data_IF_709081908791
#
_entry.id   IF_709081908791
#
_cell.length_a   1.000
_cell.length_b   1.000
_cell.length_c   1.000
_cell.angle_alpha   90.00
_cell.angle_beta   90.00
_cell.angle_gamma   90.00
#
_symmetry.space_group_name_H-M   'P 1'
#
loop_
_entity.id
_entity.type
_entity.pdbx_description
1 polymer ?
#
# COMPACT_ATOMS: atom_id res chain seq x y z
N UNK A 1 6.94 -3.41 4.83
CA UNK A 1 7.65 -2.12 4.24
C UNK A 1 8.42 -2.80 3.55
N UNK A 2 8.26 -2.85 2.20
CA UNK A 2 8.80 -3.82 1.11
C UNK A 2 9.02 -3.38 -0.19
N UNK A 3 9.13 -3.57 -1.18
CA UNK A 3 9.31 -2.92 -2.83
C UNK A 3 7.95 -3.61 -3.18
N UNK A 4 7.41 -4.81 -2.55
CA UNK A 4 6.17 -5.22 -3.50
C UNK A 4 5.70 -6.31 -2.65
N UNK A 5 4.23 -6.50 -2.85
CA UNK A 5 3.36 -7.13 -2.37
C UNK A 5 3.78 -8.63 -3.17
N UNK A 6 4.42 -8.62 -3.97
CA UNK A 6 4.92 -9.93 -4.77
C UNK A 6 6.18 -10.31 -4.33
N UNK A 7 6.86 -11.48 -4.63
CA UNK A 7 8.37 -11.29 -5.10
C UNK A 7 9.22 -11.41 -6.16
N UNK A 8 10.33 -10.36 -6.03
CA UNK A 8 11.04 -9.80 -7.10
C UNK A 8 11.05 -10.76 -8.76
N UNK A 9 11.81 -11.91 -8.13
CA UNK A 9 11.98 -13.18 -9.44
C UNK A 9 10.79 -14.53 -8.82
N UNK A 10 9.49 -13.71 -8.92
CA UNK A 10 8.55 -14.73 -8.98
C UNK A 10 7.43 -14.63 -9.08
N UNK A 11 6.73 -14.35 -7.93
CA UNK A 11 4.94 -14.46 -8.35
C UNK A 11 4.20 -13.00 -8.39
N UNK A 12 5.15 -11.61 -9.08
CA UNK A 12 4.97 -10.49 -8.18
C UNK A 12 3.28 -10.29 -9.44
N UNK A 13 3.35 -10.97 -10.32
CA UNK A 13 2.35 -10.85 -11.28
C UNK A 13 0.87 -11.14 -10.84
N UNK A 14 1.20 -12.38 -10.58
CA UNK A 14 -0.09 -13.43 -10.09
C UNK A 14 -0.34 -12.96 -8.70
N UNK A 15 0.32 -12.04 -7.41
CA UNK A 15 -0.41 -11.55 -6.36
C UNK A 15 -1.11 -10.21 -7.05
N UNK A 16 -0.37 -9.50 -7.46
CA UNK A 16 -1.66 -8.42 -7.84
C UNK A 16 -2.00 -8.46 -9.03
N UNK A 17 -2.27 -9.62 -9.47
CA UNK A 17 -3.76 -10.36 -10.21
C UNK A 17 -5.04 -10.12 -9.18
N UNK A 18 -4.24 -11.14 -8.61
CA UNK A 18 -5.31 -11.92 -7.63
C UNK A 18 -5.82 -10.66 -6.73
N UNK A 19 -5.06 -9.89 -5.79
CA UNK A 19 -5.38 -8.73 -5.02
C UNK A 19 -6.08 -7.88 -5.92
N UNK A 20 -5.96 -7.48 -6.91
CA UNK A 20 -6.73 -5.73 -7.33
C UNK A 20 -7.72 -6.84 -8.58
N UNK A 21 -7.89 -7.67 -9.03
CA UNK A 21 -8.82 -8.51 -9.37
C UNK A 21 -9.79 -9.10 -8.67
N UNK A 22 -10.04 -8.78 -7.27
CA UNK A 22 -10.60 -9.07 -5.94
C UNK A 22 -11.05 -7.68 -5.78
N UNK A 23 -10.69 -6.71 -5.94
CA UNK A 23 -10.86 -5.31 -5.48
C UNK A 23 -10.24 -4.76 -4.67
N UNK A 24 -9.16 -5.36 -3.91
CA UNK A 24 -8.39 -4.85 -3.31
C UNK A 24 -7.33 -4.32 -3.37
N UNK A 25 -7.09 -2.75 -2.76
CA UNK A 25 -5.65 -1.95 -3.59
C UNK A 25 -4.59 -2.46 -2.36
N UNK A 26 -3.40 -2.24 -3.54
CA UNK A 26 -1.85 -2.45 -2.68
C UNK A 26 -1.58 -0.69 -2.74
N UNK A 27 -0.63 -1.28 -0.91
CA UNK A 27 0.19 0.23 -0.74
C UNK A 27 1.44 -0.52 -0.67
N UNK A 28 2.60 0.03 -1.36
CA UNK A 28 3.87 -0.40 -1.52
C UNK A 28 4.93 1.06 -1.15
N UNK A 29 5.69 0.17 -0.35
CA UNK A 29 6.86 1.79 0.00
C UNK A 29 6.65 1.93 1.58
N UNK A 30 5.62 1.50 2.04
CA UNK A 30 5.42 2.18 3.59
C UNK A 30 6.53 2.06 4.58
N UNK A 31 6.64 2.99 5.11
CA UNK A 31 8.03 3.08 5.86
C UNK A 31 7.49 2.46 7.63
N UNK A 32 7.87 1.70 7.82
CA UNK A 32 7.08 1.56 9.29
C UNK A 32 8.24 0.97 10.46
N UNK A 33 9.60 0.83 10.29
CA UNK A 33 10.34 0.60 11.22
C UNK A 33 10.62 1.32 12.53
N UNK A 34 10.11 2.43 12.47
CA UNK A 34 9.59 3.64 13.90
C UNK A 34 8.60 3.45 14.20
N UNK A 35 7.62 2.54 13.99
CA UNK A 35 5.51 2.56 13.99
C UNK A 35 5.54 1.36 15.34
N UNK A 36 4.93 1.68 16.15
CA UNK A 36 4.53 1.14 17.35
C UNK A 36 3.71 -0.28 16.35
N UNK A 37 3.59 -1.24 16.92
CA UNK A 37 2.29 -2.18 16.57
C UNK A 37 1.13 -1.64 17.10
N UNK A 38 -0.09 -1.63 16.37
CA UNK A 38 -1.26 -0.92 17.08
C UNK A 38 -2.47 -0.54 15.97
N UNK A 39 -3.22 -0.08 16.62
CA UNK A 39 -4.58 0.65 15.47
C UNK A 39 -4.28 2.06 15.23
N UNK A 40 -4.56 1.99 14.06
CA UNK A 40 -4.10 3.66 13.47
C UNK A 40 -5.57 3.74 12.30
N UNK A 41 -5.62 5.41 12.37
CA UNK A 41 -6.17 5.86 10.80
C UNK A 41 -4.73 6.31 9.83
N UNK A 42 -5.38 5.40 8.59
CA UNK A 42 -4.82 5.38 7.59
C UNK A 42 -5.22 6.60 6.90
N UNK A 43 -4.04 7.32 6.64
CA UNK A 43 -4.68 8.81 5.50
C UNK A 43 -3.64 8.36 4.08
N UNK A 44 -3.70 7.86 2.86
CA UNK A 44 -2.87 7.19 2.10
C UNK A 44 -4.05 7.90 1.08
N UNK A 45 -4.20 9.35 0.62
CA UNK A 45 -4.68 10.02 -0.70
C UNK A 45 -3.72 9.82 -2.08
N UNK A 46 -3.94 9.15 -3.31
CA UNK A 46 -2.86 8.81 -4.25
C UNK A 46 -3.00 10.01 -5.48
N UNK A 47 -2.40 10.62 -5.51
CA UNK A 47 -2.30 11.78 -6.90
C UNK A 47 -3.56 10.99 -7.66
N UNK A 48 -4.06 11.88 -8.55
CA UNK A 48 -4.97 10.93 -9.87
C UNK A 48 -4.13 11.91 -11.06
N UNK A 49 -3.75 10.34 -11.44
CA UNK A 49 -3.26 10.76 -12.94
C UNK A 49 -3.92 10.32 -13.90
N UNK A 50 -4.32 11.16 -14.84
CA UNK A 50 -5.13 10.33 -15.80
C UNK A 50 -4.16 9.26 -17.03
N UNK A 51 -5.27 8.15 -16.70
CA UNK A 51 -4.21 6.93 -17.84
C UNK A 51 -3.42 6.22 -16.75
N UNK A 52 -2.88 7.04 -15.80
CA UNK A 52 -2.11 6.19 -14.68
C UNK A 52 -2.18 4.79 -14.21
N UNK A 53 -0.94 3.94 -14.03
CA UNK A 53 -1.12 2.37 -13.37
C UNK A 53 -1.54 2.74 -11.75
N UNK A 54 -0.76 3.54 -11.47
CA UNK A 54 -0.67 3.96 -9.74
C UNK A 54 -0.45 5.34 -9.26
N UNK A 55 -0.30 6.12 -8.54
CA UNK A 55 -0.34 6.82 -8.03
C UNK A 55 0.73 7.48 -7.06
N UNK A 56 1.42 8.04 -6.54
CA UNK A 56 2.01 8.73 -5.47
C UNK A 56 1.12 8.99 -4.33
N UNK A 57 1.11 8.63 -3.03
CA UNK A 57 0.83 8.91 -2.31
C UNK A 57 1.55 9.28 -0.88
N UNK A 58 1.05 10.23 -0.11
CA UNK A 58 2.47 10.66 0.97
C UNK A 58 1.15 9.91 2.18
N UNK A 59 1.61 8.54 2.74
CA UNK A 59 0.90 8.20 3.74
C UNK A 59 1.27 8.47 5.27
N UNK A 60 0.42 9.11 5.91
CA UNK A 60 0.29 9.36 7.00
C UNK A 60 -0.44 8.33 7.86
N UNK A 61 -0.22 7.91 9.18
CA UNK A 61 -0.94 7.51 10.43
C UNK A 61 -1.45 8.65 11.39
N UNK A 62 -2.47 8.07 12.03
CA UNK A 62 -2.50 8.82 13.74
C UNK A 62 -3.28 7.70 14.47
N UNK A 63 -2.69 7.58 15.65
CA UNK A 63 -3.73 6.24 16.63
C UNK A 63 -4.92 6.65 16.27
N UNK A 64 -5.41 5.55 16.92
CA UNK A 64 -6.79 5.96 16.91
C UNK A 64 -6.96 5.83 18.49
N UNK A 65 -7.86 7.27 18.39
CA UNK A 65 -7.84 7.39 19.78
C UNK A 65 -9.50 6.65 20.50
N UNK A 66 -9.16 5.80 21.21
CA UNK A 66 -10.46 5.06 22.55
C UNK A 66 -11.69 6.06 22.68
#
# INVERSE_FOLDING_TARGET
>A
DYLSVGQYQGNVVEVHRALLGSGIWAIEGLMLGKVAPGDYELICLPIKIANGDAGLARAIIRPLIG
#
